data_IF_664902158869
#
_entry.id   IF_664902158869
#
_cell.length_a   1.000
_cell.length_b   1.000
_cell.length_c   1.000
_cell.angle_alpha   90.00
_cell.angle_beta   90.00
_cell.angle_gamma   90.00
#
_symmetry.space_group_name_H-M   'P 1'
#
loop_
_entity.id
_entity.type
_entity.pdbx_description
1 polymer ?
#
# COMPACT_ATOMS: atom_id res chain seq x y z
N UNK A 1 -10.96 -25.60 45.52
CA UNK A 1 -11.99 -25.57 45.51
C UNK A 1 -13.03 -24.21 44.91
N UNK A 2 -13.16 -24.60 43.64
CA UNK A 2 -13.69 -23.53 42.79
C UNK A 2 -15.25 -23.09 43.96
N UNK A 3 -15.88 -21.95 44.22
CA UNK A 3 -16.73 -21.27 44.93
C UNK A 3 -17.61 -21.20 43.57
N UNK A 4 -18.55 -21.85 43.63
CA UNK A 4 -19.39 -21.85 42.26
C UNK A 4 -20.41 -21.03 42.43
N UNK A 5 -20.26 -20.23 43.45
CA UNK A 5 -21.54 -19.33 44.00
C UNK A 5 -21.39 -17.62 43.74
N UNK A 6 -20.18 -17.46 42.95
CA UNK A 6 -19.56 -16.02 42.17
C UNK A 6 -20.26 -15.93 41.59
N UNK A 7 -20.79 -14.79 40.59
CA UNK A 7 -20.91 -14.07 39.40
C UNK A 7 -19.84 -13.79 38.98
N UNK A 8 -19.41 -14.22 37.96
CA UNK A 8 -18.27 -13.35 36.91
C UNK A 8 -18.64 -12.19 36.43
N UNK A 9 -19.37 -11.75 36.99
CA UNK A 9 -19.49 -10.00 36.88
C UNK A 9 -19.26 -8.87 37.67
N UNK A 10 -18.60 -9.66 38.52
CA UNK A 10 -17.54 -8.70 39.83
C UNK A 10 -16.19 -9.10 39.73
N UNK A 11 -15.87 -10.11 39.11
CA UNK A 11 -14.16 -10.72 39.30
C UNK A 11 -13.73 -9.46 38.45
N UNK A 12 -12.40 -9.29 39.37
CA UNK A 12 -11.19 -8.91 38.72
C UNK A 12 -10.40 -9.36 38.18
N UNK A 13 -9.47 -9.12 37.43
CA UNK A 13 -9.11 -9.86 36.53
C UNK A 13 -7.08 -10.68 36.72
N UNK A 14 -7.48 -10.30 38.06
CA UNK A 14 -6.18 -11.40 39.23
C UNK A 14 -7.07 -11.95 39.60
N UNK A 15 -8.59 -12.41 39.70
CA UNK A 15 -9.48 -13.29 40.39
C UNK A 15 -9.49 -14.47 39.19
N UNK A 16 -9.16 -14.45 38.31
CA UNK A 16 -9.56 -15.96 37.49
C UNK A 16 -8.46 -16.61 37.02
N UNK A 17 -7.84 -17.32 37.65
CA UNK A 17 -6.85 -18.29 37.09
C UNK A 17 -6.65 -18.06 35.89
N UNK A 18 -5.44 -18.28 35.44
CA UNK A 18 -5.24 -18.37 33.71
C UNK A 18 -5.29 -17.02 33.05
N UNK A 19 -6.28 -16.32 33.20
CA UNK A 19 -6.35 -14.55 32.46
C UNK A 19 -5.60 -14.37 32.00
N UNK A 20 -4.03 -14.50 32.48
CA UNK A 20 -2.78 -13.60 32.40
C UNK A 20 -2.28 -14.89 31.42
N UNK A 21 -2.51 -16.16 31.25
CA UNK A 21 -1.48 -17.28 31.11
C UNK A 21 -1.53 -17.91 29.97
N UNK A 22 -2.40 -16.49 28.66
CA UNK A 22 -1.83 -16.24 27.33
C UNK A 22 -0.02 -16.49 27.01
N UNK A 23 0.60 -17.24 26.34
CA UNK A 23 1.80 -16.90 26.01
C UNK A 23 2.10 -15.61 25.00
N UNK A 24 2.60 -14.88 25.21
CA UNK A 24 3.19 -13.27 24.41
C UNK A 24 3.98 -13.79 23.11
N UNK A 25 3.08 -14.84 22.29
CA UNK A 25 3.75 -15.16 21.02
C UNK A 25 3.06 -15.05 19.85
N UNK A 26 1.90 -14.42 19.60
CA UNK A 26 1.48 -13.89 18.25
C UNK A 26 2.05 -12.59 17.35
N UNK A 27 2.98 -11.92 18.46
CA UNK A 27 3.69 -10.79 17.45
C UNK A 27 5.09 -10.86 18.05
N UNK A 28 5.83 -10.90 17.70
CA UNK A 28 7.00 -10.12 18.15
C UNK A 28 7.34 -9.07 17.69
N UNK A 29 7.03 -7.84 19.21
CA UNK A 29 7.04 -6.93 19.63
C UNK A 29 8.59 -6.66 19.85
N UNK A 30 9.39 -6.14 18.26
CA UNK A 30 10.55 -5.70 19.00
C UNK A 30 10.48 -4.47 19.54
N UNK A 31 11.08 -4.73 20.85
CA UNK A 31 11.13 -3.89 21.94
C UNK A 31 12.85 -4.17 22.49
N UNK A 32 13.62 -3.13 21.20
CA UNK A 32 14.97 -3.05 21.91
C UNK A 32 14.81 -2.40 23.86
N UNK A 33 15.85 -2.81 24.54
CA UNK A 33 16.05 -3.22 25.25
C UNK A 33 15.84 -1.93 25.92
N UNK A 34 15.32 -0.94 27.03
CA UNK A 34 15.10 0.16 27.68
C UNK A 34 13.49 0.35 28.25
N UNK A 35 13.82 0.47 29.43
CA UNK A 35 13.57 1.36 30.43
C UNK A 35 12.69 2.31 30.21
N UNK A 36 11.37 2.33 31.15
CA UNK A 36 10.38 3.41 31.52
C UNK A 36 9.14 3.54 30.60
N UNK A 37 8.34 3.39 30.63
CA UNK A 37 6.79 3.14 30.39
C UNK A 37 6.22 4.56 30.79
N UNK A 38 5.93 5.48 29.68
CA UNK A 38 5.24 6.60 29.45
C UNK A 38 3.59 5.93 29.78
N UNK A 39 3.03 7.10 30.43
CA UNK A 39 1.01 6.45 30.36
C UNK A 39 0.59 7.75 29.01
N UNK A 40 0.04 6.77 28.54
CA UNK A 40 -1.02 8.04 28.06
C UNK A 40 -2.35 7.41 28.08
N UNK A 41 -3.74 7.90 28.67
CA UNK A 41 -5.21 7.94 29.01
C UNK A 41 -5.41 7.37 27.73
N UNK A 42 -6.44 5.84 28.57
CA UNK A 42 -7.33 5.22 27.84
C UNK A 42 -8.80 6.41 27.82
N UNK A 43 -9.45 6.80 27.37
CA UNK A 43 -10.62 7.32 27.07
C UNK A 43 -11.63 5.94 26.74
N UNK A 44 -12.71 5.59 27.17
CA UNK A 44 -13.53 4.95 27.11
C UNK A 44 -14.77 5.62 26.30
N UNK A 45 -14.55 4.86 25.23
CA UNK A 45 -15.95 5.40 24.48
C UNK A 45 -16.81 4.52 25.06
N UNK A 46 -18.19 4.93 25.79
CA UNK A 46 -19.15 4.15 26.11
C UNK A 46 -20.64 4.57 25.57
N UNK A 47 -20.82 4.80 24.31
CA UNK A 47 -21.90 5.01 23.54
C UNK A 47 -21.68 4.27 22.03
N UNK A 48 -21.96 3.39 21.98
CA UNK A 48 -22.27 2.52 20.11
C UNK A 48 -23.30 1.06 20.57
N UNK A 49 -24.18 1.13 20.64
CA UNK A 49 -25.57 0.57 20.53
C UNK A 49 -25.44 -0.63 19.15
N UNK A 50 -24.45 -1.59 19.81
CA UNK A 50 -24.35 -2.72 18.91
C UNK A 50 -25.14 -4.12 18.73
N UNK A 51 -26.08 -3.93 18.13
CA UNK A 51 -27.22 -5.17 18.28
C UNK A 51 -26.23 -6.37 18.19
N UNK A 52 -26.64 -7.47 18.85
CA UNK A 52 -25.70 -8.71 18.77
C UNK A 52 -26.22 -9.44 17.30
N UNK A 53 -25.50 -9.56 16.52
CA UNK A 53 -25.81 -10.62 15.05
C UNK A 53 -26.28 -12.01 15.52
N UNK A 54 -27.53 -12.52 15.29
CA UNK A 54 -28.19 -13.90 15.69
C UNK A 54 -27.67 -15.02 14.62
N UNK A 55 -27.05 -14.46 13.76
CA UNK A 55 -26.92 -15.98 12.55
C UNK A 55 -25.32 -15.86 12.66
N UNK A 56 -24.85 -17.36 13.00
CA UNK A 56 -23.98 -17.42 13.00
C UNK A 56 -22.68 -16.89 11.81
N UNK A 57 -22.00 -16.64 11.68
CA UNK A 57 -21.06 -16.14 10.24
C UNK A 57 -21.17 -17.81 9.70
N UNK A 58 -20.88 -17.50 8.37
CA UNK A 58 -20.80 -18.47 7.66
C UNK A 58 -19.55 -19.29 7.93
N UNK A 59 -19.43 -20.89 7.59
CA UNK A 59 -17.70 -21.54 7.75
C UNK A 59 -16.79 -20.86 6.66
N UNK A 60 -16.14 -20.49 7.57
CA UNK A 60 -14.67 -19.48 6.64
C UNK A 60 -14.53 -21.05 6.03
N UNK A 61 -14.83 -21.42 5.03
CA UNK A 61 -13.53 -22.63 3.66
C UNK A 61 -12.62 -22.53 3.78
N UNK A 62 -11.86 -23.09 4.10
CA UNK A 62 -9.93 -23.13 3.87
C UNK A 62 -10.12 -22.94 2.62
N UNK A 63 -9.90 -21.39 2.31
CA UNK A 63 -8.91 -20.99 0.75
C UNK A 63 -8.15 -22.22 0.73
N UNK A 64 -8.29 -22.84 -0.06
CA UNK A 64 -6.96 -23.64 -0.47
C UNK A 64 -5.65 -22.25 -1.02
N UNK A 65 -5.22 -21.62 -0.25
CA UNK A 65 -4.02 -21.55 -1.00
C UNK A 65 -3.28 -22.39 -2.18
N UNK A 66 -3.82 -22.24 -2.98
CA UNK A 66 -2.80 -22.27 -4.15
C UNK A 66 -1.96 -21.08 -4.20
N UNK A 67 -0.95 -21.19 -4.11
CA UNK A 67 0.27 -20.52 -4.24
C UNK A 67 0.37 -21.28 -5.45
N UNK A 68 -0.32 -20.21 -6.30
CA UNK A 68 0.08 -19.84 -8.08
C UNK A 68 0.79 -19.06 -7.90
N UNK A 69 2.04 -19.36 -7.57
CA UNK A 69 3.24 -18.80 -8.10
C UNK A 69 3.19 -19.47 -9.38
N UNK A 70 2.38 -18.77 -9.86
CA UNK A 70 2.45 -17.72 -11.08
C UNK A 70 3.74 -16.79 -10.64
N UNK A 71 5.19 -17.86 -10.79
CA UNK A 71 6.18 -17.00 -11.30
C UNK A 71 5.17 -16.00 -12.68
N UNK A 72 5.15 -14.71 -12.08
CA UNK A 72 5.28 -13.93 -13.30
C UNK A 72 6.37 -14.11 -13.68
N UNK A 73 6.13 -14.62 -15.12
CA UNK A 73 7.47 -14.78 -15.84
C UNK A 73 7.26 -13.24 -16.49
N UNK A 74 8.33 -12.48 -15.50
CA UNK A 74 8.32 -11.06 -15.88
C UNK A 74 9.23 -11.27 -17.36
N UNK A 75 8.54 -11.31 -18.31
CA UNK A 75 9.35 -10.92 -19.81
C UNK A 75 10.66 -10.45 -19.26
N UNK A 76 11.98 -10.76 -19.64
CA UNK A 76 13.61 -10.23 -19.15
C UNK A 76 13.40 -8.99 -19.80
N UNK A 77 12.61 -8.33 -18.84
CA UNK A 77 12.45 -6.70 -19.64
C UNK A 77 13.83 -6.00 -18.98
N UNK A 78 14.20 -5.87 -20.77
CA UNK A 78 15.93 -5.19 -20.32
C UNK A 78 15.65 -3.94 -19.40
N UNK A 79 16.15 -4.13 -18.31
CA UNK A 79 16.41 -3.36 -17.02
C UNK A 79 17.36 -2.14 -17.55
N UNK A 80 16.33 -1.22 -17.87
CA UNK A 80 16.96 -0.04 -18.47
C UNK A 80 17.38 0.64 -17.07
N UNK A 81 18.35 1.45 -17.44
CA UNK A 81 19.60 2.09 -16.34
C UNK A 81 18.45 3.37 -15.96
N UNK A 82 18.98 4.23 -14.80
CA UNK A 82 18.34 4.88 -14.19
C UNK A 82 18.30 6.40 -15.47
N UNK A 83 19.20 6.32 -16.08
CA UNK A 83 19.17 7.75 -17.40
C UNK A 83 18.69 7.19 -18.51
N UNK A 84 18.24 5.74 -18.21
CA UNK A 84 17.79 5.27 -19.67
C UNK A 84 16.12 5.68 -19.59
N UNK A 85 15.71 5.43 -18.26
CA UNK A 85 14.72 5.72 -17.51
C UNK A 85 13.96 7.05 -17.85
N UNK A 86 14.91 7.93 -17.31
CA UNK A 86 14.56 9.68 -17.49
C UNK A 86 14.71 9.78 -19.14
N UNK A 87 15.64 9.65 -19.78
CA UNK A 87 15.50 9.74 -21.44
C UNK A 87 14.26 9.54 -22.00
N UNK A 88 14.12 8.47 -21.48
CA UNK A 88 12.43 7.50 -22.36
C UNK A 88 11.25 8.70 -21.47
N UNK A 89 11.17 8.90 -20.23
CA UNK A 89 10.08 9.77 -19.61
C UNK A 89 10.01 10.96 -20.07
N UNK A 90 11.26 11.72 -20.49
CA UNK A 90 11.44 13.03 -21.50
C UNK A 90 10.79 12.63 -23.10
N UNK A 91 11.03 11.64 -23.29
CA UNK A 91 10.28 11.47 -24.61
C UNK A 91 8.72 11.05 -24.21
N UNK A 92 8.43 10.66 -23.38
CA UNK A 92 6.72 10.47 -22.69
C UNK A 92 6.46 12.07 -23.08
N UNK A 93 7.20 13.03 -22.75
CA UNK A 93 6.99 14.38 -22.09
C UNK A 93 6.99 15.24 -23.37
N UNK A 94 7.71 14.66 -24.37
CA UNK A 94 7.97 15.84 -25.44
C UNK A 94 6.23 15.00 -26.66
N UNK A 95 5.88 14.20 -26.21
CA UNK A 95 4.06 13.93 -26.90
C UNK A 95 3.12 15.01 -27.26
N UNK A 96 2.77 14.82 -28.07
CA UNK A 96 1.59 15.97 -27.50
C UNK A 96 0.65 15.49 -26.46
N UNK A 97 -0.19 16.53 -26.00
CA UNK A 97 -0.47 16.68 -24.75
C UNK A 97 -1.87 17.20 -24.75
N UNK A 98 -2.98 16.51 -24.48
CA UNK A 98 -4.64 17.63 -24.28
C UNK A 98 -4.41 18.46 -23.49
N UNK A 99 -3.22 18.58 -22.59
CA UNK A 99 -3.34 19.47 -21.45
C UNK A 99 -2.75 20.88 -22.08
N UNK A 100 -3.33 22.08 -20.97
CA UNK A 100 -2.78 23.10 -22.07
C UNK A 100 -0.86 23.78 -21.35
N UNK A 101 -0.51 24.41 -22.00
CA UNK A 101 0.53 24.33 -22.16
C UNK A 101 1.03 24.46 -20.81
N UNK A 102 0.60 25.27 -19.64
CA UNK A 102 0.65 25.74 -18.30
C UNK A 102 0.70 24.62 -17.11
N UNK A 103 -0.58 24.25 -17.49
CA UNK A 103 -1.44 22.80 -17.43
C UNK A 103 0.01 21.58 -16.81
N UNK A 104 0.57 21.28 -18.24
CA UNK A 104 1.45 20.55 -18.63
C UNK A 104 3.09 20.84 -18.30
N UNK A 105 3.49 21.97 -18.05
CA UNK A 105 4.44 22.19 -17.53
C UNK A 105 4.15 22.13 -15.95
N UNK A 106 3.52 22.65 -15.15
CA UNK A 106 3.27 22.15 -14.12
C UNK A 106 3.64 20.44 -13.58
N UNK A 107 2.38 20.00 -13.92
CA UNK A 107 2.96 18.57 -13.88
C UNK A 107 4.37 18.28 -13.96
N UNK A 108 4.61 18.38 -14.95
CA UNK A 108 6.26 17.68 -15.67
C UNK A 108 7.50 18.37 -14.56
N UNK A 109 7.19 19.88 -13.62
CA UNK A 109 8.02 20.03 -13.22
C UNK A 109 7.78 19.52 -11.68
N UNK A 110 6.71 19.05 -11.01
CA UNK A 110 5.82 18.67 -10.20
C UNK A 110 6.58 17.09 -10.18
N UNK A 111 6.59 16.62 -11.38
CA UNK A 111 7.34 15.18 -11.64
C UNK A 111 9.01 14.79 -11.06
N UNK A 112 9.29 16.18 -12.20
CA UNK A 112 11.01 16.15 -12.33
C UNK A 112 11.43 16.52 -10.71
N UNK A 113 11.18 17.56 -10.24
CA UNK A 113 11.31 17.15 -8.35
C UNK A 113 11.86 16.41 -7.62
N UNK A 114 10.61 15.45 -7.44
CA UNK A 114 10.69 14.54 -6.76
C UNK A 114 11.15 13.28 -7.24
N UNK A 115 11.10 12.84 -8.66
CA UNK A 115 10.86 11.39 -9.02
C UNK A 115 12.47 10.64 -8.77
N UNK A 116 13.74 11.21 -9.43
CA UNK A 116 14.63 11.26 -9.19
C UNK A 116 15.26 10.01 -8.10
N UNK A 117 14.67 10.93 -7.23
CA UNK A 117 14.67 9.72 -5.46
C UNK A 117 14.24 8.15 -5.83
N UNK A 118 12.97 8.40 -6.36
CA UNK A 118 12.23 7.57 -6.59
C UNK A 118 13.14 5.98 -7.40
N UNK A 119 14.03 6.24 -8.61
CA UNK A 119 14.92 5.56 -9.12
C UNK A 119 16.24 4.94 -8.57
N UNK A 120 16.31 5.18 -7.44
CA UNK A 120 17.55 4.75 -6.35
C UNK A 120 17.20 3.51 -5.95
N UNK A 121 15.89 3.06 -5.72
CA UNK A 121 15.78 2.37 -5.64
C UNK A 121 15.20 1.18 -6.59
N UNK A 122 15.60 -0.06 -6.24
CA UNK A 122 15.31 -0.85 -7.73
C UNK A 122 14.00 -1.59 -7.65
N UNK A 123 13.24 -1.12 -6.68
CA UNK A 123 11.78 -1.49 -6.86
C UNK A 123 11.28 -0.39 -7.51
N UNK A 124 11.26 0.94 -7.88
CA UNK A 124 11.02 1.94 -8.15
C UNK A 124 11.45 1.65 -9.86
N UNK A 125 12.97 1.30 -10.05
CA UNK A 125 13.05 1.71 -11.31
C UNK A 125 12.34 0.28 -12.02
N UNK A 126 12.25 -1.00 -11.26
CA UNK A 126 11.31 -2.27 -11.89
C UNK A 126 9.88 -1.68 -12.19
N UNK A 127 9.46 -1.04 -11.27
CA UNK A 127 7.79 -0.90 -11.56
C UNK A 127 7.54 0.29 -12.53
N UNK A 128 8.65 1.25 -12.83
CA UNK A 128 8.74 2.54 -13.84
C UNK A 128 8.61 1.83 -14.78
N UNK A 129 9.94 0.79 -15.58
CA UNK A 129 10.01 -0.16 -16.30
C UNK A 129 8.59 -1.36 -17.06
N UNK A 130 7.99 -0.98 -16.39
CA UNK A 130 6.67 -1.94 -16.22
C UNK A 130 5.53 -0.76 -17.03
N UNK A 131 5.41 -0.03 -16.27
CA UNK A 131 4.43 1.30 -16.67
C UNK A 131 5.22 1.77 -18.39
N UNK A 132 6.38 1.85 -18.41
CA UNK A 132 6.86 2.46 -19.83
C UNK A 132 6.67 1.21 -21.20
N UNK A 133 7.25 -0.32 -20.28
CA UNK A 133 6.57 -1.31 -21.31
C UNK A 133 5.17 -1.44 -21.68
N UNK A 134 4.37 -0.86 -20.56
CA UNK A 134 2.51 -0.83 -20.77
C UNK A 134 2.03 0.46 -21.43
N UNK A 135 3.04 1.65 -21.83
CA UNK A 135 2.55 2.78 -22.67
C UNK A 135 1.21 2.94 -23.90
N UNK A 136 0.91 1.65 -24.23
CA UNK A 136 0.22 0.86 -25.18
C UNK A 136 -1.33 0.90 -24.63
N UNK A 137 -1.31 0.77 -23.48
CA UNK A 137 -2.31 -0.01 -22.57
C UNK A 137 -2.64 1.07 -21.47
N UNK A 138 -3.44 2.14 -21.70
CA UNK A 138 -4.00 3.43 -20.22
C UNK A 138 -4.44 2.69 -19.50
N UNK A 139 -5.25 1.57 -19.83
CA UNK A 139 -5.47 0.89 -18.31
C UNK A 139 -5.03 0.19 -17.69
N UNK A 140 -4.02 -0.63 -18.05
CA UNK A 140 -2.96 -1.10 -17.56
C UNK A 140 -1.94 -0.39 -16.84
N UNK A 141 -1.43 0.68 -17.57
CA UNK A 141 -0.30 1.99 -16.93
C UNK A 141 -1.21 2.76 -15.63
N UNK A 142 -2.69 3.02 -16.05
CA UNK A 142 -3.50 3.03 -14.99
C UNK A 142 -3.70 2.38 -13.59
N UNK A 143 -4.07 1.14 -13.64
CA UNK A 143 -3.49 0.09 -12.81
C UNK A 143 -2.33 -0.30 -11.89
N UNK A 144 -1.40 -0.34 -12.62
CA UNK A 144 -0.01 0.07 -12.22
C UNK A 144 0.46 0.97 -11.30
N UNK A 145 0.24 2.57 -11.52
CA UNK A 145 -0.14 3.69 -11.16
C UNK A 145 -0.81 3.60 -9.84
N UNK A 146 -1.94 3.16 -9.99
CA UNK A 146 -2.73 3.30 -8.74
C UNK A 146 -2.23 2.52 -7.83
N UNK A 147 -2.07 0.76 -8.32
CA UNK A 147 -1.70 -0.09 -7.16
C UNK A 147 -0.35 0.51 -6.71
N UNK A 148 0.65 1.25 -7.35
CA UNK A 148 1.95 1.39 -7.05
C UNK A 148 1.37 3.06 -5.98
N UNK A 149 0.81 3.77 -5.79
CA UNK A 149 0.48 4.47 -4.81
C UNK A 149 -0.71 4.34 -3.96
N UNK A 150 -0.99 3.15 -4.09
CA UNK A 150 -1.70 2.27 -2.56
C UNK A 150 -0.59 1.82 -1.73
N UNK A 151 0.75 1.19 -2.48
CA UNK A 151 1.37 0.33 -1.75
C UNK A 151 2.90 1.26 -1.53
N UNK A 152 3.01 2.65 -1.59
CA UNK A 152 4.13 3.49 -1.33
C UNK A 152 3.23 4.80 -1.41
N UNK A 153 3.31 5.00 -0.46
CA UNK A 153 2.74 6.54 0.25
C UNK A 153 3.99 7.80 -0.62
N UNK A 154 5.06 7.55 -0.47
CA UNK A 154 6.42 8.42 -0.54
C UNK A 154 6.36 9.12 -2.20
N UNK A 155 5.53 8.31 -2.92
CA UNK A 155 5.47 8.75 -4.55
C UNK A 155 4.10 9.38 -4.62
N UNK A 156 2.96 9.68 -3.68
CA UNK A 156 2.01 10.43 -3.79
C UNK A 156 2.45 12.04 -4.32
N UNK A 157 3.52 12.84 -3.76
CA UNK A 157 3.68 13.92 -4.32
C UNK A 157 4.02 13.96 -5.78
N UNK A 158 4.36 13.10 -6.67
CA UNK A 158 4.71 12.94 -8.07
C UNK A 158 3.75 12.32 -8.82
N UNK A 159 3.29 10.59 -8.72
CA UNK A 159 2.64 9.71 -9.02
C UNK A 159 0.93 10.22 -9.81
N UNK A 160 0.43 10.89 -8.65
CA UNK A 160 -0.30 11.80 -9.52
C UNK A 160 -0.48 12.64 -10.86
N UNK A 161 0.85 13.35 -10.83
CA UNK A 161 1.12 14.53 -12.22
C UNK A 161 1.23 13.32 -13.37
N UNK A 162 2.09 12.35 -13.13
CA UNK A 162 2.40 11.36 -14.00
C UNK A 162 1.58 10.83 -14.87
N UNK A 163 0.56 9.95 -14.29
CA UNK A 163 -1.07 9.22 -14.26
C UNK A 163 -1.26 10.84 -15.27
N UNK A 164 -1.91 11.86 -14.36
CA UNK A 164 -2.54 13.02 -15.07
C UNK A 164 -1.89 13.06 -16.69
N UNK A 165 -0.50 13.23 -16.87
CA UNK A 165 0.14 14.09 -18.30
C UNK A 165 0.04 12.56 -18.62
N UNK A 166 0.10 11.36 -18.53
CA UNK A 166 -0.25 9.94 -19.45
C UNK A 166 -1.66 9.68 -19.72
N UNK A 167 -2.61 10.19 -18.90
CA UNK A 167 -4.22 9.84 -19.91
C UNK A 167 -4.39 10.97 -20.56
N UNK A 168 -3.68 12.05 -20.62
CA UNK A 168 -3.58 13.12 -21.53
C UNK A 168 -2.83 13.64 -23.02
N UNK A 169 -1.98 12.22 -22.81
CA UNK A 169 -1.39 11.79 -24.01
C UNK A 169 -1.98 11.60 -25.41
N UNK A 170 -2.03 12.45 -26.37
CA UNK A 170 -2.74 11.79 -27.68
C UNK A 170 -2.02 10.67 -28.28
N UNK A 171 -2.90 9.78 -28.39
CA UNK A 171 -2.45 8.46 -29.02
C UNK A 171 -1.79 8.80 -30.33
N UNK A 172 -0.62 8.26 -30.38
CA UNK A 172 0.08 8.80 -31.46
C UNK A 172 -0.93 8.53 -32.78
N UNK A 173 -1.32 9.58 -33.63
CA UNK A 173 -2.33 9.57 -34.53
C UNK A 173 -2.26 8.76 -35.82
N UNK A 174 -2.74 8.16 -36.04
CA UNK A 174 -2.81 7.78 -37.73
C UNK A 174 -3.56 8.82 -38.37
#
# INVERSE_FOLDING_TARGET
MLDRTRSFQNCRETDVPGYNDCPSLVYPVNRGAGTKQTMVNGQIDTFGSTQVASVPPPPIGKRSSSRSSSAIKVPQALHKNKDEILQEIDSIFARKSKLSPVELEYHQKKFRANFGQTLEHEHGKQLMNEVLASLEDDSKVHKILTQWMMSDSTINKWCPSLRKIMCNLQPDGI
#
